data_IF_287712249698
#
_entry.id   IF_287712249698
#
_cell.length_a   1.000
_cell.length_b   1.000
_cell.length_c   1.000
_cell.angle_alpha   90.00
_cell.angle_beta   90.00
_cell.angle_gamma   90.00
#
_symmetry.space_group_name_H-M   'P 1'
#
loop_
_entity.id
_entity.type
_entity.pdbx_description
1 polymer ?
#
# COMPACT_ATOMS: atom_id res chain seq x y z
N UNK A 1 -43.86 23.06 33.32
CA UNK A 1 -42.68 24.31 33.27
C UNK A 1 -41.37 23.08 33.85
N UNK A 2 -40.61 22.39 32.34
CA UNK A 2 -40.68 22.79 30.83
C UNK A 2 -39.93 21.47 30.78
N UNK A 3 -40.40 20.60 29.77
CA UNK A 3 -40.03 19.86 28.66
C UNK A 3 -38.20 19.69 28.89
N UNK A 4 -37.96 18.24 29.11
CA UNK A 4 -36.24 18.24 28.47
C UNK A 4 -36.60 17.03 27.57
N UNK A 5 -37.22 17.33 26.42
CA UNK A 5 -37.54 16.10 25.31
C UNK A 5 -36.62 15.61 23.93
N UNK A 6 -35.73 16.30 24.55
CA UNK A 6 -34.42 15.99 23.99
C UNK A 6 -33.19 14.92 24.40
N UNK A 7 -32.62 14.00 24.30
CA UNK A 7 -31.37 13.34 25.62
C UNK A 7 -30.20 14.27 24.24
N UNK A 8 -29.74 14.91 24.94
CA UNK A 8 -28.51 15.66 24.37
C UNK A 8 -27.76 14.79 24.05
N UNK A 9 -27.72 15.16 22.15
CA UNK A 9 -26.69 14.08 21.08
C UNK A 9 -25.28 15.19 21.43
N UNK A 10 -24.78 13.56 21.92
CA UNK A 10 -23.31 14.37 22.09
C UNK A 10 -22.40 13.98 20.84
N UNK A 11 -22.30 14.60 19.93
CA UNK A 11 -22.10 14.29 18.47
C UNK A 11 -20.39 13.61 18.23
N UNK A 12 -19.82 12.04 18.90
CA UNK A 12 -18.63 11.81 19.06
C UNK A 12 -18.64 11.78 17.57
N UNK A 13 -17.14 12.93 17.60
CA UNK A 13 -16.35 13.08 15.77
C UNK A 13 -15.33 12.31 16.38
N UNK A 14 -14.98 10.84 15.66
CA UNK A 14 -14.12 9.60 15.70
C UNK A 14 -12.68 10.47 15.33
N UNK A 15 -12.76 11.59 14.70
CA UNK A 15 -11.55 12.64 14.18
C UNK A 15 -11.18 13.12 15.19
N UNK A 16 -11.76 13.64 16.65
CA UNK A 16 -11.21 14.59 17.17
C UNK A 16 -10.76 13.19 18.71
N UNK A 17 -10.78 12.07 18.60
CA UNK A 17 -10.15 11.02 19.28
C UNK A 17 -8.60 10.76 18.89
N UNK A 18 -7.99 11.01 20.29
CA UNK A 18 -6.70 11.19 20.16
C UNK A 18 -6.06 9.99 19.68
N UNK A 19 -5.21 10.23 18.62
CA UNK A 19 -4.27 8.74 18.41
C UNK A 19 -3.64 7.85 19.41
N UNK A 20 -3.88 6.84 19.13
CA UNK A 20 -2.49 5.65 20.26
C UNK A 20 -2.05 5.34 19.09
N UNK A 21 -1.05 4.92 19.30
CA UNK A 21 -0.11 4.32 18.05
C UNK A 21 0.93 3.44 19.23
N UNK A 22 1.26 2.24 18.80
CA UNK A 22 2.71 2.10 19.49
C UNK A 22 3.91 2.60 18.48
N UNK A 23 3.86 3.58 18.97
CA UNK A 23 5.35 4.20 18.25
C UNK A 23 6.70 3.14 18.33
N UNK A 24 6.65 2.34 17.62
CA UNK A 24 7.58 1.13 18.18
C UNK A 24 8.89 1.61 16.78
N UNK A 25 10.04 2.00 17.79
CA UNK A 25 11.38 2.81 16.68
C UNK A 25 12.56 1.61 17.46
N UNK A 26 13.39 0.58 16.42
CA UNK A 26 14.20 -0.15 16.35
C UNK A 26 15.11 0.35 15.63
N UNK A 27 16.53 -0.59 15.77
CA UNK A 27 17.49 -0.40 14.90
C UNK A 27 17.28 -2.02 14.13
N UNK A 28 18.15 -2.22 13.14
CA UNK A 28 18.34 -3.08 11.98
C UNK A 28 18.84 -4.41 12.87
N UNK A 29 19.36 -4.18 14.15
CA UNK A 29 19.81 -5.50 14.74
C UNK A 29 18.53 -5.66 15.68
N UNK A 30 17.82 -5.00 16.13
CA UNK A 30 16.91 -5.33 16.85
C UNK A 30 15.90 -6.04 15.98
N UNK A 31 15.71 -5.72 15.28
CA UNK A 31 14.69 -5.85 13.92
C UNK A 31 15.22 -7.65 13.76
N UNK A 32 16.27 -8.23 13.41
CA UNK A 32 16.92 -9.08 12.93
C UNK A 32 16.97 -9.95 14.50
N UNK A 33 17.25 -9.72 15.79
CA UNK A 33 16.68 -10.28 17.02
C UNK A 33 15.15 -10.48 17.32
N UNK A 34 14.42 -9.60 16.98
CA UNK A 34 13.07 -9.76 17.19
C UNK A 34 12.27 -10.97 16.29
N UNK A 35 12.87 -11.10 15.09
CA UNK A 35 12.23 -12.08 14.27
C UNK A 35 13.13 -13.72 14.64
N UNK A 36 14.27 -13.48 15.42
CA UNK A 36 15.14 -14.65 15.56
C UNK A 36 14.81 -14.85 16.13
N UNK A 37 14.25 -14.28 18.24
CA UNK A 37 13.82 -14.10 19.43
C UNK A 37 12.39 -15.00 19.10
N UNK A 38 11.41 -14.39 18.41
CA UNK A 38 10.04 -15.04 18.27
C UNK A 38 9.80 -15.92 17.42
N UNK A 39 11.45 -16.31 16.44
CA UNK A 39 11.01 -17.77 15.62
C UNK A 39 11.14 -19.20 16.48
N UNK A 40 12.19 -18.80 17.66
CA UNK A 40 12.18 -19.60 18.70
C UNK A 40 11.69 -19.69 20.24
N UNK A 41 10.79 -18.68 20.25
CA UNK A 41 9.98 -18.33 20.96
C UNK A 41 8.64 -19.37 21.45
N UNK A 42 8.61 -20.03 22.41
CA UNK A 42 7.51 -20.75 22.22
C UNK A 42 6.27 -20.49 23.34
N UNK A 43 6.10 -19.18 23.58
CA UNK A 43 5.11 -18.42 24.78
C UNK A 43 4.18 -18.06 23.46
N UNK A 44 3.33 -18.31 22.73
CA UNK A 44 2.78 -17.98 22.12
C UNK A 44 2.42 -16.36 22.11
N UNK A 45 2.09 -15.88 22.79
CA UNK A 45 2.26 -14.08 23.50
C UNK A 45 3.58 -13.41 23.23
N UNK A 46 4.37 -14.22 23.52
CA UNK A 46 5.56 -13.46 23.20
C UNK A 46 6.19 -13.56 22.65
N UNK A 47 5.93 -14.36 21.53
CA UNK A 47 6.06 -14.57 20.37
C UNK A 47 5.34 -13.71 19.24
N UNK A 48 3.99 -13.58 19.20
CA UNK A 48 3.21 -12.75 18.47
C UNK A 48 3.41 -11.37 19.04
N UNK A 49 4.24 -10.70 20.14
CA UNK A 49 4.83 -8.87 20.74
C UNK A 49 5.99 -9.19 19.83
N UNK A 50 6.95 -10.17 20.03
CA UNK A 50 8.37 -9.83 19.21
C UNK A 50 8.49 -9.96 17.64
N UNK A 51 7.09 -10.86 17.09
CA UNK A 51 7.26 -10.64 15.87
C UNK A 51 6.51 -9.40 14.93
N UNK A 52 5.46 -8.92 16.33
CA UNK A 52 4.69 -7.82 15.47
C UNK A 52 5.72 -6.56 15.80
N UNK A 53 6.25 -6.11 17.07
CA UNK A 53 6.92 -5.44 17.39
C UNK A 53 8.31 -4.83 16.32
N UNK A 54 8.59 -6.52 15.93
CA UNK A 54 9.83 -6.71 14.97
C UNK A 54 10.12 -5.82 13.77
N UNK A 55 8.41 -6.45 12.82
CA UNK A 55 7.91 -5.97 11.68
C UNK A 55 7.45 -4.59 11.73
N UNK A 56 7.19 -3.96 12.66
CA UNK A 56 6.06 -2.94 12.69
C UNK A 56 7.19 -1.75 12.71
N UNK A 57 8.66 -1.86 13.66
CA UNK A 57 9.95 -0.93 13.62
C UNK A 57 10.61 -0.92 12.56
N UNK A 58 10.33 -1.97 11.44
CA UNK A 58 11.34 -2.09 10.26
C UNK A 58 10.55 -0.82 9.84
N UNK A 59 9.02 -1.46 9.31
CA UNK A 59 8.41 -0.49 8.58
C UNK A 59 8.26 0.93 9.38
N UNK A 60 7.99 1.22 10.47
CA UNK A 60 8.07 2.80 10.78
C UNK A 60 9.21 3.61 10.79
N UNK A 61 10.71 2.12 10.42
CA UNK A 61 11.84 3.16 10.53
C UNK A 61 12.04 3.14 8.76
N UNK A 62 11.86 2.07 7.87
CA UNK A 62 11.77 2.45 6.50
C UNK A 62 11.11 3.97 5.79
N UNK A 63 9.63 3.40 5.98
CA UNK A 63 8.56 4.87 6.19
C UNK A 63 9.11 6.18 6.61
N UNK A 64 10.17 6.18 7.60
CA UNK A 64 10.64 7.87 8.28
C UNK A 64 11.71 8.22 7.51
N UNK A 65 12.52 7.44 6.43
CA UNK A 65 13.37 7.96 5.92
C UNK A 65 13.09 7.77 4.14
N UNK A 66 11.96 6.62 3.90
CA UNK A 66 10.87 7.48 2.82
C UNK A 66 10.30 8.60 2.23
N UNK A 67 9.66 8.95 3.94
CA UNK A 67 9.19 10.35 3.78
C UNK A 67 10.08 11.35 4.10
N UNK A 68 11.18 11.31 4.10
CA UNK A 68 12.15 12.16 3.98
C UNK A 68 12.69 12.30 2.91
N UNK A 69 12.86 11.23 1.91
CA UNK A 69 13.02 11.37 0.33
C UNK A 69 11.91 12.24 -0.12
N UNK A 70 10.40 11.28 -0.05
CA UNK A 70 9.27 12.37 -0.28
C UNK A 70 9.66 13.73 -0.14
N UNK A 71 9.52 14.08 0.82
CA UNK A 71 9.75 15.60 1.38
C UNK A 71 10.85 16.21 0.75
N UNK A 72 11.92 15.68 0.74
CA UNK A 72 12.80 16.65 0.52
C UNK A 72 13.10 17.06 -1.31
N UNK A 73 12.43 15.92 -2.37
CA UNK A 73 12.62 15.50 -3.74
C UNK A 73 11.27 15.90 -4.40
N UNK A 74 10.09 15.23 -3.73
CA UNK A 74 8.61 15.75 -4.89
C UNK A 74 8.53 17.26 -4.98
N UNK A 75 8.40 17.68 -5.75
CA UNK A 75 7.51 18.73 -5.81
C UNK A 75 6.22 18.80 -6.38
N UNK A 76 6.65 18.13 -7.51
CA UNK A 76 5.36 17.56 -7.99
C UNK A 76 4.19 16.57 -7.46
N UNK A 77 3.01 16.91 -6.63
CA UNK A 77 2.26 15.92 -6.20
C UNK A 77 1.78 14.60 -6.74
N UNK A 78 1.50 14.68 -8.28
CA UNK A 78 1.88 13.53 -9.11
C UNK A 78 2.89 12.40 -9.03
N UNK A 79 4.07 12.72 -7.96
CA UNK A 79 4.89 11.92 -7.87
C UNK A 79 4.69 11.69 -6.46
N UNK A 80 4.61 10.35 -6.33
CA UNK A 80 4.25 10.42 -4.85
C UNK A 80 4.92 8.69 -4.73
N UNK A 81 5.44 8.37 -3.36
CA UNK A 81 6.23 7.32 -3.13
C UNK A 81 5.00 5.96 -2.98
N UNK A 82 4.87 5.11 -3.45
CA UNK A 82 3.16 4.26 -3.47
C UNK A 82 3.54 3.67 -1.81
N UNK A 83 4.66 2.97 -1.47
CA UNK A 83 4.47 2.55 -0.82
C UNK A 83 4.66 3.09 0.80
N UNK A 84 4.44 4.49 0.49
CA UNK A 84 4.17 5.01 2.02
C UNK A 84 2.66 5.47 1.89
N UNK A 85 2.04 6.07 3.05
CA UNK A 85 0.58 5.18 3.66
C UNK A 85 -0.71 6.87 2.79
N UNK A 86 0.43 7.42 2.12
CA UNK A 86 -0.32 9.16 1.55
C UNK A 86 -1.15 8.56 0.64
N UNK A 87 -1.46 7.49 -0.03
CA UNK A 87 -1.96 7.09 -0.97
C UNK A 87 -2.82 6.28 -0.72
N UNK A 88 -3.46 5.78 0.18
CA UNK A 88 -4.70 4.89 0.29
C UNK A 88 -5.69 5.03 -0.35
N UNK A 89 -6.46 3.70 -1.10
CA UNK A 89 -7.60 4.21 -1.84
C UNK A 89 -7.52 4.35 -3.41
N UNK A 90 -5.72 4.40 -4.27
CA UNK A 90 -5.95 4.14 -5.14
C UNK A 90 -5.93 2.72 -5.37
N UNK A 91 -6.35 1.87 -6.63
CA UNK A 91 -6.80 0.58 -6.66
C UNK A 91 -5.23 -0.26 -6.03
N UNK A 92 -4.06 0.23 -6.32
CA UNK A 92 -3.27 -0.74 -5.65
C UNK A 92 -2.92 -0.84 -4.28
N UNK A 93 -2.77 -1.57 -3.74
CA UNK A 93 -3.94 -1.43 -2.51
C UNK A 93 -2.45 -2.25 -1.31
N UNK A 94 -1.46 -1.87 -1.77
CA UNK A 94 -0.03 -2.85 -0.97
C UNK A 94 0.95 -1.37 -0.72
N UNK A 95 0.89 -0.92 0.49
CA UNK A 95 0.57 0.34 1.24
C UNK A 95 2.46 -0.26 2.50
N UNK A 96 3.37 -1.04 1.95
CA UNK A 96 4.05 -1.31 2.86
C UNK A 96 5.70 -1.13 2.59
N UNK A 97 6.31 -0.44 3.48
CA UNK A 97 8.01 -0.04 3.30
C UNK A 97 8.59 -1.38 2.83
N UNK A 98 8.29 -2.66 3.77
CA UNK A 98 8.75 -4.08 3.66
C UNK A 98 8.13 -4.84 2.63
N UNK A 99 9.28 -5.20 1.14
CA UNK A 99 8.16 -5.62 0.08
C UNK A 99 9.40 -6.81 -0.21
N UNK A 100 9.11 -7.99 0.15
CA UNK A 100 9.82 -9.30 0.00
C UNK A 100 10.12 -9.71 -0.78
N UNK A 101 8.88 -9.93 -1.82
CA UNK A 101 8.49 -10.01 -2.97
C UNK A 101 9.17 -9.40 -4.21
N UNK A 102 9.37 -7.97 -4.07
CA UNK A 102 10.27 -7.62 -5.23
C UNK A 102 11.79 -7.39 -4.37
N UNK A 103 11.78 -7.67 -3.44
CA UNK A 103 13.38 -7.93 -2.91
C UNK A 103 13.83 -9.40 -3.49
N UNK A 104 13.43 -10.35 -3.58
CA UNK A 104 13.54 -11.71 -3.12
C UNK A 104 13.35 -11.79 -5.39
N UNK A 105 13.22 -11.04 -5.97
CA UNK A 105 13.01 -11.13 -7.39
C UNK A 105 14.15 -9.69 -7.45
N UNK A 106 15.04 -9.47 -7.13
CA UNK A 106 16.21 -8.47 -6.79
C UNK A 106 15.83 -7.14 -7.48
N UNK A 107 14.45 -6.75 -7.37
CA UNK A 107 13.76 -4.88 -7.71
C UNK A 107 13.88 -4.70 -6.40
N UNK A 108 14.85 -3.88 -5.82
CA UNK A 108 15.31 -2.91 -4.60
C UNK A 108 14.68 -1.94 -4.92
N UNK A 109 13.97 -1.23 -3.85
CA UNK A 109 12.86 -0.27 -4.48
C UNK A 109 11.71 -0.32 -5.27
N UNK A 110 11.82 -1.48 -5.80
CA UNK A 110 9.93 -1.95 -5.85
C UNK A 110 9.05 -1.65 -5.18
N UNK A 111 7.85 -2.26 -5.63
CA UNK A 111 6.56 -2.74 -5.04
C UNK A 111 5.58 -3.89 -5.94
N UNK A 112 5.38 -5.14 -5.02
CA UNK A 112 4.19 -5.98 -5.75
C UNK A 112 3.04 -5.02 -5.77
N UNK A 113 2.26 -5.19 -6.85
CA UNK A 113 1.12 -4.83 -7.53
C UNK A 113 -0.19 -6.16 -7.28
N UNK A 114 -0.75 -6.00 -5.90
CA UNK A 114 -1.99 -6.96 -6.43
C UNK A 114 -3.04 -6.93 -7.03
N UNK A 115 -3.28 -5.96 -7.72
CA UNK A 115 -4.31 -5.08 -8.77
C UNK A 115 -3.96 -6.01 -9.93
N UNK A 116 -2.37 -6.18 -10.29
CA UNK A 116 -1.97 -6.58 -11.64
C UNK A 116 -1.27 -7.71 -11.57
N UNK A 117 -0.95 -8.03 -10.88
CA UNK A 117 -0.02 -9.40 -10.25
C UNK A 117 1.01 -9.44 -10.82
N UNK A 118 1.72 -8.17 -10.30
CA UNK A 118 3.03 -8.41 -11.15
C UNK A 118 4.12 -7.52 -9.62
N UNK A 119 5.20 -7.69 -10.18
CA UNK A 119 6.08 -6.68 -9.22
C UNK A 119 6.83 -5.41 -10.13
N UNK A 120 6.15 -4.80 -9.65
CA UNK A 120 6.28 -3.29 -9.80
C UNK A 120 8.11 -2.86 -9.53
N UNK A 121 8.62 -2.30 -11.14
CA UNK A 121 9.89 -1.84 -10.87
C UNK A 121 10.27 -0.40 -10.17
N UNK A 122 9.23 0.33 -10.17
CA UNK A 122 9.10 1.43 -9.66
C UNK A 122 8.34 1.53 -8.46
N UNK A 123 8.61 2.36 -7.98
CA UNK A 123 6.79 2.83 -6.45
C UNK A 123 7.05 3.99 -6.77
N UNK A 124 7.02 4.82 -7.91
CA UNK A 124 7.13 6.29 -7.66
C UNK A 124 6.38 6.91 -9.08
N UNK A 125 5.29 7.79 -9.13
CA UNK A 125 4.51 8.40 -10.09
C UNK A 125 3.57 7.35 -11.02
N UNK A 126 3.33 7.72 -12.28
CA UNK A 126 2.35 7.11 -13.23
C UNK A 126 3.22 6.05 -13.51
N UNK A 127 4.66 6.12 -14.28
CA UNK A 127 4.88 5.69 -15.28
C UNK A 127 4.65 3.71 -15.09
N UNK A 128 3.90 3.52 -15.76
CA UNK A 128 3.26 2.16 -15.58
C UNK A 128 4.61 1.20 -15.40
N UNK A 129 4.44 0.55 -14.06
CA UNK A 129 5.49 0.02 -13.41
C UNK A 129 6.12 -0.99 -13.85
N UNK A 130 6.21 -1.06 -14.78
CA UNK A 130 7.33 -1.95 -15.67
C UNK A 130 8.55 -1.67 -16.11
N UNK A 131 8.55 0.39 -15.72
CA UNK A 131 9.73 0.95 -16.19
C UNK A 131 10.77 1.26 -14.84
N UNK A 132 12.33 1.09 -14.89
CA UNK A 132 12.68 1.02 -14.01
C UNK A 132 13.56 2.77 -13.90
N UNK A 133 13.57 3.64 -14.57
CA UNK A 133 14.19 4.86 -14.76
C UNK A 133 13.44 5.44 -16.10
N UNK A 134 13.33 6.64 -15.80
CA UNK A 134 13.26 7.82 -17.63
C UNK A 134 13.26 7.23 -18.75
N UNK A 135 14.94 6.69 -18.69
CA UNK A 135 16.00 6.21 -19.75
C UNK A 135 15.10 4.86 -19.99
N UNK A 136 14.85 4.18 -19.28
CA UNK A 136 14.14 2.69 -19.67
C UNK A 136 12.67 2.70 -20.23
N UNK A 137 12.12 4.16 -19.60
CA UNK A 137 10.42 3.99 -20.90
C UNK A 137 11.08 4.34 -21.81
N UNK A 138 11.26 5.62 -21.90
CA UNK A 138 12.10 6.12 -23.42
C UNK A 138 12.49 5.32 -24.05
N UNK A 139 13.61 4.48 -24.07
CA UNK A 139 13.51 3.01 -24.18
C UNK A 139 12.42 2.13 -25.12
N UNK A 140 11.75 1.71 -24.34
CA UNK A 140 10.54 1.25 -24.14
C UNK A 140 9.97 1.50 -24.96
N UNK A 141 9.80 2.85 -24.90
CA UNK A 141 8.44 3.61 -25.95
C UNK A 141 9.27 3.49 -27.17
N UNK A 142 10.34 3.74 -27.51
CA UNK A 142 10.92 3.35 -28.95
C UNK A 142 11.22 2.29 -29.23
N UNK A 143 10.66 1.25 -28.84
CA UNK A 143 10.72 -0.11 -28.93
C UNK A 143 9.60 -0.84 -29.21
N UNK A 144 8.78 -0.23 -28.50
CA UNK A 144 7.12 -0.45 -28.81
C UNK A 144 6.77 -0.90 -30.59
N UNK A 145 6.48 -1.92 -30.79
CA UNK A 145 5.62 -2.33 -31.99
C UNK A 145 5.14 -1.39 -33.01
N UNK A 146 4.46 -0.39 -32.21
CA UNK A 146 3.99 0.75 -32.85
C UNK A 146 4.55 1.75 -33.08
N UNK A 147 5.41 2.47 -32.47
CA UNK A 147 6.83 3.20 -33.32
C UNK A 147 7.78 2.39 -34.00
N UNK A 148 7.89 1.16 -33.89
CA UNK A 148 8.84 0.01 -34.61
C UNK A 148 8.17 0.13 -36.29
N UNK A 149 6.88 -0.15 -36.15
CA UNK A 149 5.77 -0.33 -37.13
C UNK A 149 5.45 1.19 -37.63
N UNK A 150 5.66 2.44 -37.33
CA UNK A 150 5.85 3.57 -37.52
C UNK A 150 6.75 3.65 -39.27
N UNK A 151 7.90 4.00 -38.15
CA UNK A 151 9.64 3.84 -38.29
C UNK A 151 9.76 2.74 -39.90
N UNK A 152 8.94 2.03 -39.54
CA UNK A 152 8.95 0.57 -40.88
C UNK A 152 8.45 1.34 -41.96
N UNK A 153 7.20 1.66 -41.79
CA UNK A 153 6.23 2.46 -42.93
C UNK A 153 7.03 3.37 -43.15
N UNK A 154 7.53 4.73 -42.58
CA UNK A 154 8.26 5.57 -42.97
C UNK A 154 9.44 4.94 -44.44
N UNK A 155 10.08 3.87 -43.56
CA UNK A 155 11.43 3.58 -44.46
C UNK A 155 11.12 2.62 -45.69
N UNK A 156 10.03 2.12 -46.00
CA UNK A 156 9.30 1.40 -47.02
C UNK A 156 8.93 2.58 -48.13
N UNK A 157 8.56 3.65 -47.53
CA UNK A 157 7.90 4.92 -48.13
C UNK A 157 9.24 5.55 -48.71
N UNK A 158 10.36 5.63 -48.17
CA UNK A 158 11.60 6.28 -48.70
C UNK A 158 11.93 5.28 -49.88
N UNK A 159 11.99 4.05 -49.45
CA UNK A 159 12.44 3.13 -50.71
C UNK A 159 11.50 3.33 -51.93
N UNK A 160 10.19 3.28 -51.73
CA UNK A 160 9.26 3.21 -52.75
C UNK A 160 9.57 4.39 -53.83
N UNK A 161 9.89 5.56 -53.02
CA UNK A 161 10.15 6.55 -54.13
C UNK A 161 11.58 7.07 -54.43
N UNK A 162 12.57 6.37 -53.90
CA UNK A 162 13.64 5.75 -54.34
C UNK A 162 13.33 4.98 -56.07
N UNK A 163 12.40 3.60 -55.38
CA UNK A 163 12.25 2.76 -56.44
C UNK A 163 11.51 3.56 -57.69
N UNK A 164 10.26 5.11 -57.14
CA UNK A 164 9.45 4.72 -58.23
C UNK A 164 10.55 6.13 -58.89
N UNK A 165 11.28 6.98 -58.80
CA UNK A 165 12.40 8.23 -59.06
C UNK A 165 12.73 6.83 -60.33
N UNK A 166 13.69 5.94 -60.03
CA UNK A 166 14.73 5.29 -60.89
C UNK A 166 13.85 4.15 -61.82
N UNK A 167 12.33 3.95 -61.50
CA UNK A 167 11.79 3.57 -62.90
C UNK A 167 10.87 3.93 -63.54
N UNK A 168 10.88 5.56 -63.51
CA UNK A 168 10.04 6.44 -64.12
C UNK A 168 11.16 7.28 -65.29
N UNK A 169 10.88 6.85 -66.49
CA UNK A 169 11.53 7.21 -67.43
C UNK A 169 11.51 8.76 -67.96
N UNK A 170 10.45 9.57 -67.38
CA UNK A 170 10.59 11.06 -67.56
C UNK A 170 11.52 11.58 -66.51
N UNK A 171 12.02 11.16 -65.55
CA UNK A 171 12.89 11.46 -64.53
C UNK A 171 14.41 11.45 -64.68
N UNK A 172 14.48 10.09 -65.50
CA UNK A 172 16.13 9.85 -65.76
C UNK A 172 16.72 10.10 -66.74
N UNK A 173 16.39 11.73 -67.37
CA UNK A 173 17.42 12.78 -68.00
C UNK A 173 18.34 13.74 -67.60
N UNK A 174 17.74 13.71 -66.27
CA UNK A 174 18.59 14.57 -65.34
C UNK A 174 19.12 14.23 -64.15
N UNK A 175 20.33 13.79 -64.13
CA UNK A 175 21.36 13.24 -62.97
C UNK A 175 21.23 14.28 -61.80
N UNK A 176 21.37 15.05 -61.99
CA UNK A 176 21.78 16.27 -61.04
C UNK A 176 20.30 16.87 -60.15
N UNK A 177 19.67 17.03 -61.08
CA UNK A 177 18.50 16.92 -60.51
C UNK A 177 17.73 15.57 -59.14
N UNK A 178 17.91 14.26 -59.65
CA UNK A 178 17.15 13.54 -59.69
C UNK A 178 17.81 13.21 -58.22
N UNK A 179 18.79 13.20 -58.28
CA UNK A 179 19.54 13.03 -56.66
C UNK A 179 19.25 13.81 -55.90
N UNK A 180 19.35 15.13 -56.19
CA UNK A 180 18.97 16.73 -55.07
C UNK A 180 17.27 15.95 -54.47
N UNK A 181 16.80 16.04 -55.67
CA UNK A 181 15.12 15.68 -55.48
C UNK A 181 15.08 14.45 -54.14
N UNK A 182 15.88 13.26 -54.68
CA UNK A 182 15.80 12.06 -53.34
C UNK A 182 16.43 12.36 -52.46
N UNK A 183 17.61 13.46 -52.19
CA UNK A 183 18.29 13.01 -51.09
C UNK A 183 17.20 14.63 -50.15
N UNK A 184 16.79 15.49 -50.76
CA UNK A 184 15.75 16.55 -50.58
C UNK A 184 14.70 15.80 -49.25
N UNK A 185 13.92 14.89 -50.06
CA UNK A 185 13.05 13.73 -50.00
C UNK A 185 13.65 13.00 -48.43
N UNK A 186 14.58 12.32 -48.68
CA UNK A 186 15.21 11.64 -47.64
C UNK A 186 15.37 12.32 -46.13
N UNK A 187 15.76 13.51 -46.83
CA UNK A 187 16.27 14.19 -45.94
C UNK A 187 15.46 15.01 -44.63
N UNK A 188 14.38 15.99 -45.47
CA UNK A 188 13.44 15.91 -44.86
C UNK A 188 12.13 14.90 -44.28
N UNK A 189 11.74 13.53 -44.72
CA UNK A 189 11.46 12.56 -43.90
C UNK A 189 12.14 12.28 -42.55
N UNK A 190 13.96 12.09 -43.11
CA UNK A 190 14.26 11.39 -41.45
C UNK A 190 14.62 12.83 -40.44
N UNK A 191 14.69 13.94 -41.41
CA UNK A 191 14.44 14.88 -39.92
C UNK A 191 13.34 15.24 -39.21
N UNK A 192 11.87 14.92 -39.99
CA UNK A 192 10.60 15.42 -39.43
C UNK A 192 10.56 14.08 -38.59
N UNK A 193 10.94 12.76 -38.54
CA UNK A 193 10.89 11.89 -37.60
C UNK A 193 11.95 11.98 -36.38
N UNK A 194 12.86 12.09 -36.51
CA UNK A 194 13.95 12.69 -36.08
C UNK A 194 13.48 14.17 -34.70
N UNK A 195 12.87 14.50 -35.78
CA UNK A 195 12.30 15.86 -35.21
C UNK A 195 11.14 15.56 -34.13
N UNK A 196 10.50 14.69 -34.37
CA UNK A 196 9.01 14.11 -33.83
C UNK A 196 9.34 13.23 -32.71
N UNK A 197 10.81 12.93 -32.67
CA UNK A 197 11.08 12.32 -31.66
C UNK A 197 12.30 13.32 -30.69
N UNK A 198 12.74 13.90 -31.30
CA UNK A 198 13.01 14.64 -30.10
C UNK A 198 12.08 16.02 -29.40
N UNK A 199 11.03 15.90 -29.98
CA UNK A 199 10.35 17.00 -29.11
C UNK A 199 9.28 16.13 -28.70
N UNK A 200 9.23 14.82 -28.98
CA UNK A 200 7.88 14.09 -27.79
C UNK A 200 9.48 13.65 -26.97
N UNK A 201 10.52 13.22 -26.76
CA UNK A 201 11.47 13.01 -25.93
C UNK A 201 11.75 14.57 -25.33
N UNK A 202 11.52 15.78 -25.79
CA UNK A 202 11.90 16.84 -24.90
C UNK A 202 9.82 17.26 -24.44
N UNK A 203 9.18 16.81 -24.69
CA UNK A 203 7.64 17.28 -23.91
C UNK A 203 7.55 16.08 -23.06
N UNK A 204 7.57 14.70 -23.47
CA UNK A 204 7.53 13.96 -22.15
C UNK A 204 9.14 14.13 -21.27
N UNK A 205 9.91 15.13 -21.36
CA UNK A 205 10.70 15.42 -20.12
C UNK A 205 10.69 16.55 -19.11
N UNK A 206 10.07 17.55 -20.15
CA UNK A 206 10.05 18.73 -19.61
C UNK A 206 8.73 19.21 -19.56
N UNK A 207 7.55 19.08 -20.50
CA UNK A 207 6.26 19.34 -20.22
C UNK A 207 5.31 18.33 -20.35
N UNK A 208 5.84 17.23 -19.61
CA UNK A 208 4.74 16.01 -19.39
C UNK A 208 3.95 16.19 -18.80
N UNK A 209 2.70 15.28 -19.76
CA UNK A 209 1.24 15.08 -19.10
C UNK A 209 1.42 14.34 -18.01
N UNK A 210 1.32 15.11 -17.10
CA UNK A 210 1.36 14.65 -15.33
C UNK A 210 1.34 13.61 -15.60
N UNK A 211 2.11 12.37 -14.87
CA UNK A 211 3.56 12.89 -13.67
C UNK A 211 5.31 13.14 -14.75
N UNK A 212 5.48 14.45 -14.02
CA UNK A 212 6.97 14.68 -13.92
C UNK A 212 7.98 13.72 -13.83
N UNK A 213 8.70 13.34 -15.01
CA UNK A 213 9.00 12.06 -14.81
C UNK A 213 10.75 12.01 -14.42
N UNK A 214 11.54 12.83 -14.66
CA UNK A 214 12.74 13.24 -13.96
C UNK A 214 13.01 13.56 -12.86
N UNK A 215 11.87 13.87 -12.33
CA UNK A 215 12.01 14.24 -10.72
C UNK A 215 11.36 12.62 -9.99
N UNK A 216 10.33 11.85 -10.82
CA UNK A 216 10.35 10.58 -10.41
C UNK A 216 11.77 9.82 -10.67
N UNK A 217 11.74 9.67 -11.27
CA UNK A 217 13.51 8.65 -11.43
C UNK A 217 14.28 9.14 -10.80
N UNK A 218 14.32 10.37 -10.38
CA UNK A 218 15.70 10.75 -9.15
C UNK A 218 15.03 10.46 -7.67
N UNK A 219 13.54 10.42 -7.46
CA UNK A 219 13.22 9.58 -6.14
C UNK A 219 13.27 8.46 -6.34
N UNK A 220 12.64 7.77 -7.39
CA UNK A 220 12.99 6.57 -7.49
C UNK A 220 14.47 5.62 -7.30
N UNK A 221 15.38 6.71 -7.26
CA UNK A 221 16.94 5.91 -7.48
C UNK A 221 16.99 6.31 -5.98
N UNK A 222 16.69 7.36 -5.31
CA UNK A 222 16.88 7.91 -4.05
C UNK A 222 16.15 6.64 -2.96
N UNK A 223 15.13 6.26 -3.50
CA UNK A 223 14.01 5.02 -2.70
C UNK A 223 14.75 3.69 -2.86
N UNK A 224 15.74 3.60 -4.01
CA UNK A 224 16.63 2.34 -4.51
C UNK A 224 17.50 2.05 -2.75
N UNK A 225 18.09 3.61 -3.35
CA UNK A 225 19.32 3.56 -2.34
C UNK A 225 19.02 3.36 -0.74
N UNK A 226 18.52 4.26 -0.54
CA UNK A 226 17.43 3.72 1.12
C UNK A 226 17.11 2.37 1.58
N UNK A 227 16.49 1.81 0.58
CA UNK A 227 15.92 0.49 0.83
C UNK A 227 17.33 -0.47 0.51
N UNK A 228 18.14 -0.32 -0.46
CA UNK A 228 19.38 -1.18 -0.43
C UNK A 228 20.20 -1.16 0.86
N UNK A 229 20.57 -0.23 1.28
CA UNK A 229 21.33 0.27 2.13
C UNK A 229 20.98 -0.04 3.44
N UNK A 230 19.49 -0.22 3.64
CA UNK A 230 18.85 -0.92 4.81
C UNK A 230 18.84 -2.70 4.83
N UNK A 231 18.68 -3.52 3.61
CA UNK A 231 18.71 -4.49 3.60
C UNK A 231 20.27 -4.84 3.78
N UNK A 232 21.37 -4.15 3.23
CA UNK A 232 22.55 -4.20 3.80
C UNK A 232 22.78 -4.42 5.21
N UNK A 233 21.97 -3.49 6.03
CA UNK A 233 22.66 -3.54 6.81
C UNK A 233 21.95 -4.46 7.96
N UNK A 234 20.45 -5.23 7.30
CA UNK A 234 20.14 -6.30 8.05
C UNK A 234 20.75 -7.18 7.76
N UNK A 235 20.95 -7.61 6.42
CA UNK A 235 22.20 -8.95 5.84
C UNK A 235 23.20 -9.24 6.55
N UNK A 236 23.95 -8.07 7.23
CA UNK A 236 25.26 -8.24 8.21
C UNK A 236 24.65 -8.22 9.15
N UNK A 237 23.46 -7.97 10.41
CA UNK A 237 23.14 -8.87 11.40
C UNK A 237 22.78 -9.89 11.54
N UNK A 238 22.49 -11.14 9.76
CA UNK A 238 21.94 -12.29 10.29
C UNK A 238 23.08 -13.16 10.46
N UNK A 239 22.75 -14.05 11.50
CA UNK A 239 24.01 -14.99 11.79
C UNK A 239 23.96 -16.23 10.49
N UNK A 240 25.05 -16.72 10.79
CA UNK A 240 25.27 -17.49 9.48
C UNK A 240 24.48 -18.50 10.05
N UNK A 241 23.88 -19.25 10.92
CA UNK A 241 22.76 -20.43 11.14
C UNK A 241 21.43 -19.89 10.59
N UNK A 242 21.42 -18.70 10.80
CA UNK A 242 20.00 -18.05 10.31
C UNK A 242 19.88 -18.16 8.79
N UNK A 243 21.05 -17.62 8.49
CA UNK A 243 21.29 -17.51 6.75
C UNK A 243 20.63 -19.12 6.26
N UNK A 244 21.66 -19.92 6.74
CA UNK A 244 21.15 -21.53 6.30
C UNK A 244 19.89 -21.56 6.79
N UNK A 245 18.75 -21.48 7.66
CA UNK A 245 17.80 -21.78 7.75
C UNK A 245 17.09 -20.75 7.06
N UNK A 246 16.84 -19.51 6.40
CA UNK A 246 16.63 -18.79 5.58
C UNK A 246 16.17 -19.67 3.69
N UNK A 247 17.37 -19.71 3.45
CA UNK A 247 17.57 -20.53 2.46
C UNK A 247 18.57 -21.75 2.19
N UNK A 248 18.26 -22.87 1.40
CA UNK A 248 18.77 -23.76 1.01
C UNK A 248 20.08 -23.59 -0.43
N UNK A 249 20.20 -22.09 -0.96
CA UNK A 249 21.10 -21.72 -1.97
C UNK A 249 22.71 -21.45 -1.63
N UNK A 250 23.71 -21.75 -2.27
CA UNK A 250 24.78 -21.67 -1.98
C UNK A 250 25.27 -20.25 -1.62
N UNK A 251 24.91 -19.10 -2.34
CA UNK A 251 24.97 -17.90 -2.98
C UNK A 251 23.59 -17.22 -3.13
N UNK A 252 23.61 -16.67 -2.36
CA UNK A 252 22.04 -15.10 -2.46
C UNK A 252 22.67 -13.78 -2.36
N UNK A 253 21.87 -13.18 -3.57
CA UNK A 253 22.14 -11.68 -2.79
C UNK A 253 21.63 -11.13 -1.79
N UNK A 254 22.14 -9.96 -1.01
CA UNK A 254 21.33 -9.42 0.30
C UNK A 254 19.90 -9.55 -0.12
N UNK A 255 19.44 -8.46 -1.10
CA UNK A 255 17.99 -8.79 -1.15
C UNK A 255 17.10 -9.66 -0.63
N UNK A 256 17.46 -10.82 -1.57
CA UNK A 256 16.92 -12.05 -1.43
C UNK A 256 17.47 -13.00 -0.36
N UNK A 257 18.26 -12.86 0.18
CA UNK A 257 18.67 -13.37 1.54
C UNK A 257 17.73 -12.42 2.68
N UNK A 258 17.55 -11.28 2.67
CA UNK A 258 16.76 -10.44 3.55
C UNK A 258 15.14 -10.76 3.01
N UNK A 259 14.83 -10.68 2.00
CA UNK A 259 13.60 -10.95 1.72
C UNK A 259 13.23 -12.80 2.49
N UNK A 260 13.67 -13.72 2.11
CA UNK A 260 13.66 -14.90 2.39
C UNK A 260 13.84 -15.22 3.98
N UNK A 261 14.97 -14.43 4.97
CA UNK A 261 14.57 -14.00 6.41
C UNK A 261 13.58 -13.53 6.67
N UNK A 262 12.41 -12.65 5.88
CA UNK A 262 11.39 -11.86 6.57
C UNK A 262 10.14 -13.09 6.48
N UNK A 263 10.65 -14.03 5.48
CA UNK A 263 9.12 -15.00 4.57
C UNK A 263 9.10 -16.28 5.97
N UNK A 264 10.79 -16.51 6.30
CA UNK A 264 10.84 -17.73 7.44
C UNK A 264 10.26 -17.27 8.51
N UNK A 265 11.06 -16.52 9.02
CA UNK A 265 10.92 -15.86 10.86
C UNK A 265 10.05 -15.09 10.64
N UNK A 266 9.57 -14.27 9.67
CA UNK A 266 8.15 -13.53 10.43
C UNK A 266 6.93 -14.11 9.42
N UNK A 267 6.77 -14.73 8.07
CA UNK A 267 5.20 -14.81 7.72
C UNK A 267 5.01 -16.14 7.76
N UNK A 268 6.20 -17.62 7.79
CA UNK A 268 5.52 -18.53 8.21
C UNK A 268 4.81 -18.70 9.75
N UNK A 269 6.21 -18.46 10.68
CA UNK A 269 5.91 -18.30 11.91
C UNK A 269 4.82 -17.34 12.43
N UNK A 270 4.47 -16.31 11.90
CA UNK A 270 3.30 -15.77 11.63
C UNK A 270 2.27 -16.26 11.26
N UNK A 271 2.17 -17.11 10.62
CA UNK A 271 0.61 -17.52 9.86
C UNK A 271 0.33 -18.22 11.15
N UNK A 272 1.50 -19.14 11.60
CA UNK A 272 1.25 -20.62 13.17
C UNK A 272 0.63 -19.67 14.15
N UNK A 273 1.06 -18.08 14.72
CA UNK A 273 0.99 -17.31 15.52
C UNK A 273 -0.27 -16.73 15.61
N UNK A 274 -0.90 -16.13 14.34
CA UNK A 274 -2.11 -16.05 14.25
C UNK A 274 -2.65 -17.05 14.02
N UNK A 275 -2.76 -18.14 13.88
CA UNK A 275 -4.00 -19.18 13.74
C UNK A 275 -3.81 -19.90 14.92
N UNK A 276 -2.88 -19.48 15.78
CA UNK A 276 -2.85 -19.85 17.78
C UNK A 276 -3.75 -18.71 18.15
N UNK A 277 -3.42 -17.22 18.38
CA UNK A 277 -4.45 -16.32 18.48
C UNK A 277 -5.76 -16.27 18.50
N UNK A 278 -6.19 -16.80 17.49
CA UNK A 278 -7.82 -17.39 16.77
C UNK A 278 -8.18 -18.62 17.27
N UNK A 279 -7.80 -19.31 18.14
CA UNK A 279 -8.05 -20.58 18.09
C UNK A 279 -9.18 -19.98 19.58
N UNK A 280 -10.70 -20.82 19.84
CA UNK A 280 -11.43 -20.59 20.82
C UNK A 280 -10.94 -20.03 22.30
N UNK A 281 -9.65 -21.04 22.37
CA UNK A 281 -9.08 -20.76 23.49
C UNK A 281 -7.75 -19.39 23.43
N UNK A 282 -7.64 -18.78 22.29
CA UNK A 282 -6.65 -17.87 22.07
C UNK A 282 -7.07 -16.47 23.08
N UNK A 283 -6.19 -15.66 22.91
CA UNK A 283 -6.25 -14.38 23.12
C UNK A 283 -7.23 -13.36 22.50
N UNK A 284 -7.23 -13.51 21.12
CA UNK A 284 -8.45 -12.73 20.54
C UNK A 284 -9.63 -13.64 20.41
N UNK A 285 -10.04 -14.35 21.08
CA UNK A 285 -11.11 -15.46 21.07
C UNK A 285 -12.46 -14.82 21.13
N UNK A 286 -13.80 -15.08 20.83
CA UNK A 286 -14.83 -14.11 21.08
C UNK A 286 -15.17 -14.10 22.88
N UNK A 287 -14.68 -14.66 23.99
CA UNK A 287 -14.90 -14.50 25.02
C UNK A 287 -13.49 -13.87 25.77
N UNK A 288 -12.67 -13.33 25.35
CA UNK A 288 -11.51 -12.94 25.70
C UNK A 288 -11.17 -11.35 24.98
N UNK A 289 -12.13 -11.12 24.14
CA UNK A 289 -11.66 -10.03 23.07
C UNK A 289 -12.48 -8.48 23.93
N UNK A 290 -12.96 -8.69 24.61
CA UNK A 290 -13.05 -8.09 25.65
C UNK A 290 -12.57 -7.26 26.78
N UNK A 291 -11.90 -8.22 26.91
CA UNK A 291 -10.64 -7.86 27.84
C UNK A 291 -9.49 -6.91 27.23
N UNK A 292 -9.29 -7.20 26.02
CA UNK A 292 -8.21 -6.66 25.26
C UNK A 292 -8.16 -5.19 25.42
N UNK A 293 -7.10 -4.14 25.50
CA UNK A 293 -6.70 -3.39 25.38
C UNK A 293 -6.15 -2.37 23.97
N UNK A 294 -5.95 -1.14 23.62
CA UNK A 294 -5.95 -1.29 22.47
C UNK A 294 -4.31 -1.12 22.11
N UNK A 295 -3.26 -1.06 22.63
CA UNK A 295 -1.85 -1.23 22.13
C UNK A 295 -1.66 -3.00 21.53
N UNK A 296 -2.50 -3.57 22.19
CA UNK A 296 -2.68 -5.13 22.22
C UNK A 296 -3.36 -5.58 20.86
N UNK A 297 -4.19 -4.77 20.39
CA UNK A 297 -5.16 -4.98 19.46
C UNK A 297 -4.87 -4.42 18.31
N UNK A 298 -3.90 -3.24 18.32
CA UNK A 298 -3.01 -2.96 17.63
C UNK A 298 -2.15 -3.78 17.03
N UNK A 299 -1.72 -3.94 17.62
CA UNK A 299 -0.15 -4.99 17.85
C UNK A 299 -0.63 -6.56 16.73
N UNK A 300 -2.08 -6.55 16.91
CA UNK A 300 -3.34 -7.79 15.93
C UNK A 300 -3.28 -7.24 14.75
N UNK A 301 -3.65 -6.08 14.85
CA UNK A 301 -4.00 -5.67 13.17
C UNK A 301 -2.51 -5.62 12.77
N UNK A 302 -1.60 -4.89 13.64
CA UNK A 302 -0.59 -4.90 12.32
C UNK A 302 0.46 -6.40 12.41
N UNK A 303 0.38 -6.92 12.86
CA UNK A 303 0.66 -8.60 12.41
C UNK A 303 -0.08 -9.09 11.17
N UNK A 304 -1.33 -9.09 11.55
CA UNK A 304 -2.28 -9.73 10.29
C UNK A 304 -2.61 -8.44 9.20
N UNK A 305 -1.80 -7.64 9.26
CA UNK A 305 -1.57 -6.27 7.91
C UNK A 305 -0.08 -7.08 6.77
N UNK A 306 0.87 -6.83 7.75
CA UNK A 306 2.27 -7.80 7.03
C UNK A 306 1.86 -9.33 6.45
N UNK A 307 0.88 -9.77 7.40
CA UNK A 307 0.56 -11.29 6.80
C UNK A 307 0.03 -11.75 5.42
N UNK A 308 -0.86 -10.41 5.87
CA UNK A 308 -2.12 -10.55 4.49
C UNK A 308 -1.05 -9.75 3.08
N UNK A 309 -0.73 -8.62 2.97
CA UNK A 309 0.18 -8.13 2.24
C UNK A 309 1.28 -9.44 1.53
N UNK A 310 1.99 -9.98 2.43
CA UNK A 310 2.95 -10.81 2.02
C UNK A 310 1.81 -11.98 1.44
N UNK A 311 0.97 -12.69 1.82
CA UNK A 311 0.69 -13.77 1.04
C UNK A 311 -0.58 -13.27 0.43
N UNK A 312 -0.90 -11.97 -0.37
CA UNK A 312 -1.70 -11.79 -1.29
C UNK A 312 -0.47 -11.63 -2.25
N UNK A 313 0.57 -11.63 -3.05
CA UNK A 313 1.97 -11.08 -3.30
C UNK A 313 2.46 -12.46 -4.04
N UNK A 314 1.60 -13.91 -3.23
CA UNK A 314 1.21 -15.05 -4.08
C UNK A 314 3.14 -15.38 -4.31
N UNK A 315 4.34 -14.98 -3.76
CA UNK A 315 5.49 -15.62 -4.08
C UNK A 315 5.34 -17.42 -3.50
N UNK A 316 5.87 -17.82 -4.62
CA UNK A 316 5.77 -19.13 -5.35
C UNK A 316 5.77 -20.09 -4.51
N UNK A 317 7.37 -19.72 -3.22
CA UNK A 317 7.17 -20.32 -2.78
C UNK A 317 6.75 -20.96 -0.80
N UNK A 318 6.12 -19.72 -0.74
CA UNK A 318 5.17 -19.44 0.45
C UNK A 318 3.79 -19.70 -0.23
N UNK A 319 2.86 -20.37 0.76
CA UNK A 319 1.56 -20.84 0.69
C UNK A 319 1.12 -19.73 1.81
N UNK A 320 -0.31 -19.13 1.06
CA UNK A 320 -1.35 -18.32 1.43
C UNK A 320 -1.74 -18.56 2.49
N UNK A 321 -2.40 -17.39 3.74
CA UNK A 321 -2.96 -17.42 4.57
C UNK A 321 -3.93 -18.07 4.58
N UNK A 322 -4.50 -19.70 5.08
CA UNK A 322 -5.93 -20.09 4.76
C UNK A 322 -7.27 -19.29 5.19
N UNK A 323 -8.09 -19.65 4.10
CA UNK A 323 -9.33 -18.46 3.99
C UNK A 323 -9.89 -18.91 5.52
N UNK A 324 -9.93 -20.08 6.34
CA UNK A 324 -10.91 -20.31 7.40
C UNK A 324 -9.78 -19.13 8.50
N UNK A 325 -8.69 -19.07 8.73
CA UNK A 325 -7.86 -17.83 9.43
C UNK A 325 -8.45 -16.48 8.96
N UNK A 326 -8.11 -16.23 7.43
CA UNK A 326 -8.92 -15.02 7.40
C UNK A 326 -10.07 -14.37 7.58
N UNK A 327 -11.44 -15.22 8.23
CA UNK A 327 -12.69 -15.59 8.19
C UNK A 327 -12.74 -15.11 10.02
N UNK A 328 -11.94 -16.18 10.67
CA UNK A 328 -11.99 -15.64 11.99
C UNK A 328 -11.32 -14.45 12.54
N UNK A 329 -10.30 -14.19 11.26
CA UNK A 329 -9.67 -12.67 12.04
C UNK A 329 -11.00 -11.53 11.87
N UNK A 330 -11.46 -11.68 10.43
CA UNK A 330 -12.67 -10.92 10.56
C UNK A 330 -13.87 -11.11 11.75
N UNK A 331 -14.04 -11.92 12.05
CA UNK A 331 -14.96 -12.64 12.83
C UNK A 331 -14.33 -11.79 14.13
N UNK A 332 -13.29 -11.54 14.68
CA UNK A 332 -12.44 -10.91 15.78
C UNK A 332 -12.78 -9.59 15.71
N UNK A 333 -12.74 -8.91 14.42
CA UNK A 333 -12.67 -7.39 14.48
C UNK A 333 -14.38 -7.01 14.51
N UNK A 334 -15.38 -7.74 14.24
CA UNK A 334 -16.71 -7.71 14.35
C UNK A 334 -17.02 -7.77 16.04
N UNK A 335 -16.24 -8.68 16.36
CA UNK A 335 -16.34 -9.02 17.86
C UNK A 335 -16.17 -7.46 18.80
N UNK A 336 -15.01 -7.07 18.12
CA UNK A 336 -14.31 -6.26 19.13
C UNK A 336 -15.25 -4.93 18.88
N UNK A 337 -15.67 -4.63 17.85
CA UNK A 337 -16.27 -3.28 17.56
C UNK A 337 -18.04 -3.69 18.22
N UNK A 338 -18.31 -4.63 18.37
CA UNK A 338 -19.59 -5.40 19.02
C UNK A 338 -19.02 -5.11 20.31
N UNK A 339 -18.36 -5.89 21.33
CA UNK A 339 -18.08 -6.38 22.68
C UNK A 339 -16.82 -5.46 23.34
N UNK A 340 -16.12 -5.22 22.42
CA UNK A 340 -14.47 -5.20 22.85
C UNK A 340 -14.73 -3.96 23.78
N UNK A 341 -13.45 -3.46 24.50
CA UNK A 341 -13.58 -2.54 25.38
C UNK A 341 -13.92 -0.84 24.85
N UNK A 342 -14.12 0.22 25.35
CA UNK A 342 -14.44 1.03 24.86
C UNK A 342 -13.63 1.90 23.96
N UNK A 343 -12.24 1.61 24.66
CA UNK A 343 -11.15 2.21 23.51
C UNK A 343 -10.57 1.62 22.67
N UNK A 344 -10.92 0.17 22.24
CA UNK A 344 -10.92 -0.48 21.05
C UNK A 344 -11.80 -0.18 20.45
N UNK A 345 -13.29 -0.39 20.83
CA UNK A 345 -13.88 -0.16 19.85
C UNK A 345 -14.27 1.46 19.05
N UNK A 346 -13.74 2.91 20.06
CA UNK A 346 -14.14 3.86 19.38
C UNK A 346 -12.79 4.09 18.66
N UNK A 347 -11.30 3.61 18.69
CA UNK A 347 -10.16 3.32 17.72
C UNK A 347 -10.61 2.95 16.70
N UNK A 348 -11.43 1.54 16.64
CA UNK A 348 -11.85 0.46 15.42
C UNK A 348 -12.55 1.62 14.62
N UNK A 349 -13.23 2.15 14.75
CA UNK A 349 -14.33 2.79 14.76
C UNK A 349 -13.66 4.91 13.86
N UNK A 350 -13.07 5.21 14.43
CA UNK A 350 -11.78 6.14 14.11
C UNK A 350 -11.26 5.20 12.87
N UNK A 351 -10.74 4.62 12.47
CA UNK A 351 -9.61 3.96 11.93
C UNK A 351 -11.21 3.79 10.82
N UNK A 352 -12.13 2.79 10.72
CA UNK A 352 -12.94 2.92 9.89
C UNK A 352 -13.48 3.86 9.36
N UNK A 353 -13.73 5.62 9.79
CA UNK A 353 -14.00 6.47 9.58
C UNK A 353 -12.79 7.42 8.28
N UNK A 354 -11.96 7.22 8.80
CA UNK A 354 -10.51 7.60 8.33
C UNK A 354 -10.00 6.54 6.62
N UNK A 355 -11.03 5.48 6.82
CA UNK A 355 -10.53 4.33 5.87
C UNK A 355 -11.49 5.32 4.94
N UNK A 356 -12.95 5.73 5.12
CA UNK A 356 -14.12 5.80 4.27
C UNK A 356 -13.81 7.27 3.77
N UNK A 357 -12.65 7.69 4.02
CA UNK A 357 -12.48 9.58 3.20
C UNK A 357 -12.08 9.40 2.05
N UNK A 358 -11.95 10.17 1.16
CA UNK A 358 -11.42 10.59 -0.14
C UNK A 358 -9.76 10.71 -0.13
N UNK A 359 -8.64 9.96 -1.01
CA UNK A 359 -7.53 10.01 -0.91
C UNK A 359 -6.99 11.17 -0.63
N UNK A 360 -7.38 12.52 -1.17
CA UNK A 360 -6.60 13.79 -1.13
C UNK A 360 -7.24 14.34 0.37
N UNK A 361 -7.87 13.82 1.71
CA UNK A 361 -8.35 14.39 2.53
C UNK A 361 -8.19 13.59 3.47
N UNK A 362 -7.46 12.47 3.33
CA UNK A 362 -6.75 11.39 3.84
C UNK A 362 -5.27 12.11 4.13
N UNK A 363 -4.49 12.19 2.75
CA UNK A 363 -3.62 12.53 2.51
C UNK A 363 -3.11 13.95 3.58
N UNK A 364 -3.41 15.02 3.70
CA UNK A 364 -4.40 16.23 4.44
C UNK A 364 -3.87 15.65 5.77
N UNK A 365 -4.74 14.78 6.45
CA UNK A 365 -4.30 14.30 7.60
C UNK A 365 -3.17 13.53 8.33
N UNK A 366 -2.84 12.54 6.91
CA UNK A 366 -1.11 11.89 7.55
C UNK A 366 0.02 12.97 7.33
N UNK A 367 -0.37 13.87 6.51
CA UNK A 367 0.52 15.04 6.59
C UNK A 367 1.01 15.67 7.71
N UNK A 368 -0.46 16.33 8.10
CA UNK A 368 -0.70 17.03 9.55
C UNK A 368 -0.36 16.03 10.60
N UNK A 369 -0.90 14.78 10.78
CA UNK A 369 -0.08 13.87 12.02
C UNK A 369 -0.68 12.33 10.54
N UNK A 370 1.22 11.79 11.53
CA UNK A 370 1.23 10.64 10.07
C UNK A 370 1.09 9.22 11.02
N UNK A 371 0.26 9.57 12.21
CA UNK A 371 -0.13 8.33 12.87
C UNK A 371 -1.98 7.79 12.33
N UNK A 372 -2.47 8.56 11.47
CA UNK A 372 -3.86 8.71 11.31
C UNK A 372 -4.38 7.25 10.54
N UNK A 373 -3.38 6.68 10.22
CA UNK A 373 -4.16 6.27 8.87
C UNK A 373 -4.03 4.77 8.62
N UNK A 374 -4.24 4.23 10.00
CA UNK A 374 -3.91 2.31 10.09
C UNK A 374 -4.97 1.76 9.35
N UNK A 375 -6.21 1.73 9.65
CA UNK A 375 -7.11 0.68 9.25
C UNK A 375 -7.16 0.52 7.21
N UNK A 376 -7.03 1.66 6.93
CA UNK A 376 -6.59 1.03 5.15
C UNK A 376 -5.69 0.25 4.89
N UNK A 377 -4.46 0.47 6.07
CA UNK A 377 -3.47 -0.47 5.81
C UNK A 377 -3.33 -2.19 6.57
N UNK A 378 -4.24 -1.66 7.61
CA UNK A 378 -4.44 -3.24 8.33
C UNK A 378 -5.43 -3.73 7.68
N UNK A 379 -6.39 -3.20 6.36
CA UNK A 379 -7.38 -3.70 5.73
C UNK A 379 -7.45 -3.29 4.51
N UNK A 380 -7.94 -4.15 3.52
CA UNK A 380 -8.17 -3.65 1.71
C UNK A 380 -9.24 -2.73 2.24
N UNK A 381 -9.78 -1.57 1.03
CA UNK A 381 -10.61 -1.02 0.64
C UNK A 381 -11.91 -1.62 0.72
N UNK A 382 -12.27 -2.86 0.05
CA UNK A 382 -12.71 -3.84 0.02
C UNK A 382 -13.26 -4.58 1.26
N UNK A 383 -12.11 -4.79 2.42
CA UNK A 383 -12.57 -5.32 2.99
C UNK A 383 -12.99 -4.88 4.07
N UNK A 384 -12.91 -3.24 4.52
CA UNK A 384 -13.53 -2.81 4.99
C UNK A 384 -15.47 -2.10 4.50
N UNK A 385 -15.30 -2.14 3.33
CA UNK A 385 -16.94 -2.12 2.99
C UNK A 385 -17.57 -3.02 3.07
N UNK A 386 -16.98 -4.52 2.70
CA UNK A 386 -17.36 -5.76 3.02
C UNK A 386 -18.25 -5.57 4.83
N UNK A 387 -16.74 -5.20 5.73
CA UNK A 387 -17.21 -4.98 7.09
C UNK A 387 -17.90 -3.96 7.50
N UNK A 388 -17.99 -2.97 6.71
CA UNK A 388 -19.41 -1.74 6.91
C UNK A 388 -20.97 -2.18 6.24
N UNK A 389 -21.05 -3.47 5.64
CA UNK A 389 -21.71 -4.22 5.01
C UNK A 389 -22.25 -4.96 6.26
N UNK A 390 -22.16 -5.95 6.78
CA UNK A 390 -21.73 -6.60 7.61
C UNK A 390 -22.81 -6.22 8.92
N UNK A 391 -21.83 -4.90 9.07
CA UNK A 391 -22.17 -4.49 10.25
C UNK A 391 -23.76 -3.49 10.51
N UNK A 392 -24.09 -2.94 8.94
CA UNK A 392 -25.41 -2.24 8.78
C UNK A 392 -26.41 -3.59 8.88
N UNK A 393 -26.04 -4.56 8.15
CA UNK A 393 -26.91 -5.76 7.98
C UNK A 393 -27.20 -6.19 9.31
N UNK A 394 -26.46 -6.27 10.53
CA UNK A 394 -26.54 -6.76 11.74
C UNK A 394 -27.35 -5.70 12.98
N UNK A 395 -27.25 -4.47 12.31
CA UNK A 395 -28.03 -3.54 12.80
C UNK A 395 -29.41 -3.26 12.50
N UNK A 396 -29.62 -3.74 11.32
CA UNK A 396 -31.19 -3.62 10.97
C UNK A 396 -31.61 -5.23 11.21
N UNK A 397 -31.15 -5.98 11.28
CA UNK A 397 -31.52 -7.37 12.22
C UNK A 397 -31.46 -7.19 13.29
N UNK A 398 -31.05 -6.31 14.19
CA UNK A 398 -31.25 -5.63 15.65
C UNK A 398 -32.60 -5.30 16.03
N UNK A 399 -32.29 -3.89 15.06
CA UNK A 399 -33.88 -3.24 14.74
C UNK A 399 -35.08 -3.92 14.81
N UNK A 400 -35.21 -4.72 13.76
CA UNK A 400 -36.27 -6.19 14.08
C UNK A 400 -36.79 -6.82 15.24
N UNK A 401 -35.83 -7.25 15.99
CA UNK A 401 -35.99 -8.04 16.57
C UNK A 401 -36.77 -7.66 17.49
N UNK A 402 -37.06 -8.98 18.48
CA UNK A 402 -38.41 -8.47 19.65
C UNK A 402 -37.89 -8.90 21.07
N UNK A 403 -36.79 -8.90 20.83
CA UNK A 403 -35.42 -8.83 21.75
C UNK A 403 -34.31 -8.02 21.84
N UNK A 404 -34.94 -6.59 22.02
CA UNK A 404 -32.94 -5.79 21.85
C UNK A 404 -32.27 -6.70 22.99
N UNK A 405 -32.01 -6.43 23.89
CA UNK A 405 -31.45 -6.84 24.77
C UNK A 405 -30.66 -7.62 24.62
N UNK A 406 -30.66 -8.79 23.89
CA UNK A 406 -30.19 -10.21 23.78
C UNK A 406 -29.04 -9.84 22.40
N UNK A 407 -29.38 -8.89 21.83
CA UNK A 407 -28.19 -8.58 21.00
C UNK A 407 -27.41 -7.36 21.01
N UNK A 408 -27.82 -6.34 22.32
CA UNK A 408 -27.23 -5.15 22.41
C UNK A 408 -26.02 -4.97 23.28
N UNK A 409 -24.99 -4.45 22.76
CA UNK A 409 -23.74 -3.64 23.71
C UNK A 409 -23.06 -2.52 22.46
N UNK A 410 -23.55 -2.33 21.39
CA UNK A 410 -23.10 -1.06 21.39
C UNK A 410 -23.59 -0.10 21.28
N UNK A 411 -25.84 -0.44 20.83
CA UNK A 411 -26.23 0.35 20.40
C UNK A 411 -26.93 0.91 22.12
N UNK A 412 -27.00 0.47 23.08
CA UNK A 412 -26.67 1.24 24.55
C UNK A 412 -25.40 1.67 25.27
N UNK A 413 -24.09 1.99 24.20
CA UNK A 413 -22.73 2.67 24.69
C UNK A 413 -22.06 3.72 23.75
N UNK A 414 -22.49 3.63 22.46
CA UNK A 414 -22.13 4.46 21.33
C UNK A 414 -22.84 5.07 20.39
N UNK A 415 -24.63 4.60 20.33
CA UNK A 415 -25.62 4.75 19.58
C UNK A 415 -24.68 5.21 18.05
N UNK A 416 -24.18 4.63 17.42
CA UNK A 416 -23.65 5.14 16.12
C UNK A 416 -24.43 4.60 14.88
N UNK A 417 -25.02 5.84 14.52
CA UNK A 417 -25.51 6.40 13.14
C UNK A 417 -24.14 6.42 11.63
N UNK A 418 -24.25 5.45 10.77
CA UNK A 418 -23.15 5.70 10.06
C UNK A 418 -23.92 6.39 8.80
N UNK A 419 -23.98 7.46 8.83
CA UNK A 419 -24.19 8.55 7.51
C UNK A 419 -23.32 8.82 6.25
N UNK A 420 -23.96 7.78 5.63
CA UNK A 420 -23.21 7.94 4.37
C UNK A 420 -23.89 9.18 3.43
N UNK A 421 -23.29 9.74 3.37
CA UNK A 421 -24.14 11.15 2.76
C UNK A 421 -23.57 11.35 1.07
N UNK A 422 -24.24 10.78 0.13
CA UNK A 422 -24.35 10.65 -1.21
C UNK A 422 -24.19 12.37 -1.49
N UNK A 423 -23.08 13.35 -2.06
CA UNK A 423 -22.81 14.02 -2.64
C UNK A 423 -22.10 13.56 -3.95
N UNK A 424 -22.66 14.30 -4.75
CA UNK A 424 -22.49 14.26 -6.38
C UNK A 424 -21.13 13.62 -6.92
N UNK A 425 -20.51 13.06 -6.52
CA UNK A 425 -18.81 12.23 -6.88
C UNK A 425 -18.35 12.35 -5.20
N UNK A 426 -19.02 12.46 -4.12
CA UNK A 426 -17.78 12.04 -2.93
C UNK A 426 -18.78 11.52 -1.96
N UNK A 427 -18.35 10.28 -1.33
CA UNK A 427 -18.96 9.33 -0.04
C UNK A 427 -17.97 9.91 0.81
N UNK A 428 -19.00 11.00 1.38
CA UNK A 428 -18.67 11.36 3.23
C UNK A 428 -19.38 10.28 4.03
N UNK A 429 -18.90 9.90 4.80
CA UNK A 429 -18.85 8.96 5.83
C UNK A 429 -18.93 9.61 7.50
N UNK A 430 -20.05 10.23 7.83
CA UNK A 430 -19.87 10.92 9.22
C UNK A 430 -20.88 9.43 10.32
N UNK A 431 -19.95 9.48 11.37
CA UNK A 431 -20.82 8.84 12.74
C UNK A 431 -21.27 9.52 13.52
N UNK A 432 -22.42 9.22 13.62
CA UNK A 432 -23.15 9.79 15.13
C UNK A 432 -23.33 9.01 15.62
N UNK A 433 -23.06 9.50 17.04
CA UNK A 433 -22.74 8.62 18.32
C UNK A 433 -24.17 9.56 19.25
N UNK A 434 -25.02 8.66 20.08
CA UNK A 434 -25.81 9.61 21.01
C UNK A 434 -25.67 8.81 22.34
N UNK A 435 -24.09 9.14 22.95
CA UNK A 435 -23.86 8.47 24.39
C UNK A 435 -24.83 9.72 25.27
N UNK A 436 -25.85 9.70 25.67
CA UNK A 436 -26.44 10.37 26.82
C UNK A 436 -26.14 9.55 28.13
N UNK A 437 -25.27 8.64 28.56
CA UNK A 437 -25.55 7.97 29.85
C UNK A 437 -24.13 8.22 30.51
N UNK A 438 -23.15 8.42 29.80
CA UNK A 438 -21.68 8.86 30.55
C UNK A 438 -21.44 9.91 30.86
N UNK A 439 -21.91 11.05 30.95
CA UNK A 439 -21.81 12.30 31.53
C UNK A 439 -21.33 12.63 33.13
N UNK A 440 -21.09 11.58 33.55
CA UNK A 440 -20.45 11.78 34.74
C UNK A 440 -19.14 11.50 35.39
N UNK A 441 -18.64 10.92 34.58
CA UNK A 441 -17.16 9.98 34.89
C UNK A 441 -15.95 10.61 33.79
N UNK A 442 -16.69 11.36 32.41
CA UNK A 442 -15.86 11.18 31.36
C UNK A 442 -15.40 12.95 31.00
N UNK A 443 -15.57 13.85 32.04
CA UNK A 443 -15.13 15.23 31.97
C UNK A 443 -13.52 15.37 32.47
N UNK A 444 -12.66 14.49 32.85
CA UNK A 444 -11.52 14.29 33.31
C UNK A 444 -10.18 13.87 32.16
N UNK A 445 -10.89 13.20 31.22
CA UNK A 445 -10.01 13.27 29.98
C UNK A 445 -10.15 14.05 29.08
N UNK A 446 -9.44 15.53 29.07
CA UNK A 446 -9.41 16.31 27.86
C UNK A 446 -7.74 16.25 27.75
#
# INVERSE_FOLDING_TARGET
MAENPEGTVVEFNPLQTPVQNNDIQIGFRDFVKYLTDGYYEKDIQKQFHDLSDGITGLNNKLEKELFRVQNALVANPSNTIRTLPLLAGREVECISTVQPAAWISGVVGGMYDPVKDFICLNCVGHWEGKARSLNHYLWKSITTPCFCAFHLIALISIILGILFAYLNPNIKNNNLSEIKSIIIVSVISVSYDLGCVIILLMLETFSPDDPAPFEASQVQEQVHQVINSAIECIAVEISDEHKSLATNEMEMKNPQLVGHFVMVFFYETGKTVLANLLKPTGIFSEKNIQTIEWPEFERFLSLFRFLREFSDAEILTYEPIPDLTRKKFFKALIVALERGQPEVHFQLLRLLALALEPPNIRMQHVEKDKHDINMNHYLTTNSVRSLVHDLKIDLIKWKASKNPLSYGSIENQARIEVIVAKSSDEQLVTFRSHASRFSSTYTELG
#
